data_IF_346868710109
#
_entry.id   IF_346868710109
#
_cell.length_a   1.000
_cell.length_b   1.000
_cell.length_c   1.000
_cell.angle_alpha   90.00
_cell.angle_beta   90.00
_cell.angle_gamma   90.00
#
_symmetry.space_group_name_H-M   'P 1'
#
loop_
_entity.id
_entity.type
_entity.pdbx_description
1 polymer ?
#
# COMPACT_ATOMS: atom_id res chain seq x y z
N UNK A 1 11.72 15.15 -20.39
CA UNK A 1 11.05 16.00 -18.48
C UNK A 1 12.21 16.28 -17.67
N UNK A 2 12.25 17.40 -17.15
CA UNK A 2 13.16 17.71 -15.85
C UNK A 2 12.53 18.40 -15.22
N UNK A 3 11.27 18.54 -14.83
CA UNK A 3 10.18 19.09 -14.10
C UNK A 3 10.61 18.58 -12.45
N UNK A 4 10.77 17.37 -12.70
CA UNK A 4 11.42 16.25 -10.85
C UNK A 4 12.46 16.33 -11.05
N UNK A 5 13.35 16.73 -11.86
CA UNK A 5 14.77 16.82 -11.23
C UNK A 5 15.06 17.54 -9.92
N UNK A 6 15.87 16.91 -9.27
CA UNK A 6 16.35 16.54 -8.26
C UNK A 6 15.15 16.71 -6.78
N UNK A 7 14.01 15.92 -7.32
CA UNK A 7 12.89 16.07 -6.17
C UNK A 7 12.70 14.51 -5.96
N UNK A 8 12.37 14.63 -4.89
CA UNK A 8 12.55 12.97 -3.65
C UNK A 8 11.40 12.28 -4.22
N UNK A 9 11.76 11.05 -4.55
CA UNK A 9 11.11 9.47 -4.31
C UNK A 9 11.35 8.68 -3.20
N UNK A 10 10.24 8.23 -2.34
CA UNK A 10 10.26 7.38 -1.52
C UNK A 10 9.94 5.92 -1.95
N UNK A 11 10.43 5.15 -1.04
CA UNK A 11 9.69 3.93 -1.30
C UNK A 11 9.76 3.75 0.38
N UNK A 12 7.98 3.51 0.88
CA UNK A 12 7.83 2.75 2.22
C UNK A 12 7.79 1.08 2.06
N UNK A 13 8.27 0.50 3.12
CA UNK A 13 8.18 -0.64 3.55
C UNK A 13 7.00 -0.98 4.69
N UNK A 14 6.02 -1.27 4.12
CA UNK A 14 5.15 -1.61 4.99
C UNK A 14 4.19 -3.16 5.10
N UNK A 15 5.21 -4.08 4.15
CA UNK A 15 5.74 -5.68 4.28
C UNK A 15 6.09 -5.98 5.85
N UNK A 16 6.05 -7.47 6.38
CA UNK A 16 6.14 -8.05 7.77
C UNK A 16 7.98 -8.11 7.41
N UNK A 17 8.45 -8.06 6.20
CA UNK A 17 9.64 -8.30 5.66
C UNK A 17 10.75 -7.35 6.05
N UNK A 18 11.85 -7.23 6.18
CA UNK A 18 13.00 -6.39 6.30
C UNK A 18 13.50 -6.42 5.01
N UNK A 19 13.23 -5.44 4.30
CA UNK A 19 14.10 -5.30 2.79
C UNK A 19 15.61 -5.12 2.85
N UNK A 20 16.40 -5.60 1.88
CA UNK A 20 18.21 -5.25 1.78
C UNK A 20 18.10 -4.35 0.52
N UNK A 21 19.17 -4.09 0.22
CA UNK A 21 19.66 -3.20 -1.25
C UNK A 21 18.51 -2.86 -1.88
N UNK A 22 17.79 -2.33 -1.47
CA UNK A 22 16.59 -1.45 -2.13
C UNK A 22 16.93 -0.41 -2.38
N UNK A 23 16.63 0.04 -4.23
CA UNK A 23 17.39 1.04 -5.51
C UNK A 23 16.02 1.39 -5.85
N UNK A 24 16.29 2.85 -6.49
CA UNK A 24 15.38 3.33 -7.78
C UNK A 24 16.57 3.50 -8.44
N UNK A 25 15.59 3.35 -9.50
CA UNK A 25 16.71 2.14 -11.30
C UNK A 25 15.48 3.89 -11.78
N UNK A 26 16.31 4.64 -12.68
CA UNK A 26 15.37 6.03 -13.30
C UNK A 26 16.12 5.43 -14.85
N UNK A 27 14.66 5.89 -15.20
CA UNK A 27 15.05 5.14 -17.00
C UNK A 27 14.55 6.53 -18.32
N UNK A 28 15.11 6.31 -19.21
CA UNK A 28 14.46 6.92 -20.28
C UNK A 28 14.18 6.35 -21.41
N UNK A 29 12.95 6.53 -21.80
CA UNK A 29 12.51 5.75 -23.22
C UNK A 29 13.07 6.38 -24.24
N UNK A 30 13.33 5.21 -25.01
CA UNK A 30 13.74 5.53 -27.02
C UNK A 30 12.28 5.94 -27.39
N UNK A 31 12.22 7.10 -27.76
CA UNK A 31 10.83 7.74 -28.41
C UNK A 31 10.57 6.78 -29.49
N UNK A 32 11.17 5.91 -30.06
CA UNK A 32 10.86 5.52 -31.40
C UNK A 32 10.97 3.58 -31.42
N UNK A 33 11.26 3.19 -30.33
CA UNK A 33 11.56 1.43 -29.73
C UNK A 33 10.38 1.74 -28.51
N UNK A 34 10.36 2.87 -27.56
CA UNK A 34 9.79 2.73 -26.28
C UNK A 34 10.84 1.98 -25.41
N UNK A 35 12.20 1.20 -25.68
CA UNK A 35 13.25 0.54 -24.76
C UNK A 35 13.67 1.62 -23.68
N UNK A 36 13.83 1.03 -22.75
CA UNK A 36 13.86 2.03 -21.21
C UNK A 36 15.73 1.96 -21.04
N UNK A 37 16.32 3.04 -21.06
CA UNK A 37 17.69 3.00 -20.88
C UNK A 37 17.84 3.61 -19.51
N UNK A 38 18.86 2.81 -18.50
CA UNK A 38 19.12 3.55 -17.15
C UNK A 38 19.60 3.97 -17.48
N UNK A 39 19.73 5.55 -16.13
CA UNK A 39 20.57 6.70 -16.09
C UNK A 39 21.39 6.83 -15.24
N UNK A 40 20.93 5.90 -14.22
CA UNK A 40 21.51 6.35 -12.92
C UNK A 40 22.08 4.32 -12.16
N UNK A 41 23.17 4.26 -13.63
CA UNK A 41 23.33 2.57 -12.95
C UNK A 41 23.99 2.49 -11.61
N UNK A 42 24.86 3.19 -11.08
CA UNK A 42 25.35 2.73 -9.78
C UNK A 42 24.01 3.51 -8.79
N UNK A 43 23.06 3.09 -8.81
CA UNK A 43 22.51 3.42 -7.65
C UNK A 43 23.07 3.31 -6.39
N UNK A 44 22.43 3.89 -5.16
CA UNK A 44 22.77 3.90 -3.81
C UNK A 44 21.96 3.02 -3.27
N UNK A 45 22.55 1.62 -2.82
CA UNK A 45 21.03 0.59 -2.09
C UNK A 45 21.27 1.29 -0.82
N UNK A 46 19.67 0.80 -0.32
CA UNK A 46 19.31 1.04 1.17
C UNK A 46 19.20 0.17 1.74
N UNK A 47 18.99 0.15 3.23
CA UNK A 47 18.12 -1.44 3.54
C UNK A 47 16.94 -0.18 4.46
N UNK A 48 15.99 -1.28 3.96
CA UNK A 48 14.74 -0.66 4.84
C UNK A 48 13.98 -1.81 5.28
N UNK A 49 14.05 -1.85 6.77
CA UNK A 49 13.44 -2.70 7.64
C UNK A 49 12.00 -2.46 7.58
N UNK A 50 10.89 -3.50 8.37
CA UNK A 50 9.57 -3.12 8.21
C UNK A 50 8.95 -2.02 9.01
N UNK A 51 8.01 -0.92 8.55
CA UNK A 51 7.61 0.33 8.71
C UNK A 51 8.49 1.30 8.84
N UNK A 52 9.40 0.82 8.06
CA UNK A 52 10.36 2.17 7.89
C UNK A 52 10.57 2.96 6.28
N UNK A 53 10.84 4.35 5.73
CA UNK A 53 10.97 4.03 4.26
C UNK A 53 12.30 5.33 4.44
N UNK A 54 12.47 4.90 2.89
CA UNK A 54 13.75 6.26 2.30
C UNK A 54 13.30 6.83 1.19
N UNK A 55 13.98 7.66 1.15
CA UNK A 55 14.30 8.70 -0.01
C UNK A 55 15.18 8.55 -0.64
N UNK A 56 15.16 9.06 -2.34
CA UNK A 56 15.57 8.84 -3.39
C UNK A 56 15.38 10.39 -3.91
N UNK A 57 16.57 10.65 -4.71
CA UNK A 57 16.84 11.82 -5.60
C UNK A 57 16.26 11.72 -7.09
N UNK A 58 15.12 11.96 -7.86
CA UNK A 58 15.34 11.78 -9.20
C UNK A 58 16.05 12.73 -9.60
N UNK A 59 17.24 12.06 -11.03
CA UNK A 59 18.61 12.43 -11.57
C UNK A 59 17.81 13.82 -12.32
N UNK A 60 19.00 14.71 -11.94
CA UNK A 60 19.04 16.07 -13.12
C UNK A 60 18.75 15.73 -14.75
N UNK A 61 19.32 14.35 -15.28
CA UNK A 61 19.33 13.53 -16.69
C UNK A 61 17.68 13.79 -16.54
N UNK A 62 17.33 13.64 -17.87
CA UNK A 62 15.90 13.58 -18.53
C UNK A 62 15.44 12.47 -17.84
N UNK A 63 14.70 11.80 -17.36
CA UNK A 63 14.21 10.47 -17.01
C UNK A 63 12.30 10.54 -16.46
N UNK A 64 11.75 9.59 -17.34
CA UNK A 64 10.18 9.66 -17.09
C UNK A 64 9.86 8.22 -16.32
N UNK A 65 10.60 7.19 -16.16
CA UNK A 65 10.39 5.86 -15.40
C UNK A 65 11.37 5.88 -14.50
N UNK A 66 10.59 4.90 -13.15
CA UNK A 66 11.55 4.58 -12.02
C UNK A 66 10.71 3.28 -11.89
N UNK A 67 11.70 2.51 -11.47
CA UNK A 67 11.36 0.48 -10.93
C UNK A 67 12.39 1.10 -9.70
N UNK A 68 11.78 0.10 -8.64
CA UNK A 68 12.46 0.08 -7.38
C UNK A 68 12.63 -1.69 -7.72
N UNK A 69 14.18 -2.23 -7.36
CA UNK A 69 14.28 -3.03 -7.23
C UNK A 69 14.62 -3.48 -5.68
N UNK A 70 15.00 -4.93 -5.01
CA UNK A 70 15.66 -4.79 -3.07
C UNK A 70 15.65 -6.11 -3.41
N UNK A 71 16.41 -6.78 -2.14
CA UNK A 71 16.16 -8.32 -1.93
C UNK A 71 15.15 -8.64 -0.75
N UNK A 72 14.47 -9.60 -0.94
CA UNK A 72 13.47 -10.01 0.28
C UNK A 72 13.86 -11.52 0.71
N UNK A 73 14.13 -11.91 1.50
CA UNK A 73 14.48 -13.34 2.26
C UNK A 73 15.56 -13.98 0.81
N UNK A 74 16.51 -12.98 0.44
CA UNK A 74 17.65 -13.85 0.39
C UNK A 74 17.10 -13.99 -2.03
N UNK A 75 15.69 -13.73 -2.00
CA UNK A 75 15.58 -13.10 -3.34
C UNK A 75 15.29 -12.04 -3.99
N UNK A 76 16.30 -11.69 -5.07
CA UNK A 76 16.02 -10.22 -5.51
C UNK A 76 14.60 -9.94 -6.07
N UNK A 77 13.80 -8.72 -5.99
CA UNK A 77 12.23 -8.36 -6.40
C UNK A 77 12.36 -7.56 -6.95
N UNK A 78 11.64 -7.07 -8.20
CA UNK A 78 11.57 -6.00 -8.52
C UNK A 78 9.80 -5.37 -8.50
N UNK A 79 10.03 -4.13 -8.97
CA UNK A 79 8.20 -3.37 -9.03
C UNK A 79 8.20 -3.12 -10.61
N UNK A 80 7.03 -2.94 -10.78
CA UNK A 80 7.15 -2.33 -12.64
C UNK A 80 7.69 -1.72 -12.74
N UNK A 81 7.82 -0.65 -13.68
CA UNK A 81 8.31 0.50 -14.74
C UNK A 81 6.92 1.64 -14.42
N UNK A 82 7.17 2.41 -13.80
CA UNK A 82 6.46 3.55 -13.36
C UNK A 82 6.94 4.77 -13.78
N UNK A 83 5.96 5.54 -14.76
CA UNK A 83 5.82 6.32 -15.84
C UNK A 83 5.44 7.55 -14.50
N UNK A 84 6.20 8.63 -13.79
CA UNK A 84 5.78 9.67 -13.01
C UNK A 84 5.72 11.12 -13.87
N UNK A 85 5.26 10.85 -15.02
CA UNK A 85 4.61 12.00 -15.50
C UNK A 85 2.97 11.93 -16.30
N UNK A 86 2.70 10.27 -15.52
CA UNK A 86 1.34 10.05 -16.12
C UNK A 86 1.08 9.55 -17.55
N UNK A 87 1.99 9.55 -18.17
CA UNK A 87 2.07 9.46 -19.20
C UNK A 87 1.77 8.04 -20.14
N UNK A 88 0.55 7.59 -20.99
CA UNK A 88 0.47 6.72 -21.61
C UNK A 88 1.14 5.79 -21.52
N UNK A 89 0.95 4.44 -20.93
CA UNK A 89 2.14 3.44 -20.65
C UNK A 89 1.37 2.27 -21.66
N UNK A 90 2.36 1.60 -22.05
CA UNK A 90 2.08 0.18 -23.34
C UNK A 90 2.94 -1.11 -22.19
N UNK A 91 2.39 -2.07 -22.34
CA UNK A 91 2.64 -3.19 -21.58
C UNK A 91 2.44 -3.32 -19.84
N UNK A 92 2.69 -5.26 -19.80
CA UNK A 92 2.10 -5.49 -18.34
C UNK A 92 2.87 -5.13 -17.32
N UNK A 93 4.41 -4.72 -17.57
CA UNK A 93 5.36 -4.54 -17.27
C UNK A 93 5.43 -2.65 -16.51
N UNK A 94 4.36 -1.86 -17.04
CA UNK A 94 4.52 -0.75 -17.04
C UNK A 94 3.23 -0.31 -16.52
N UNK A 95 3.26 0.99 -15.65
CA UNK A 95 2.35 1.66 -15.20
C UNK A 95 2.70 3.24 -14.99
N UNK A 96 1.72 4.22 -15.07
CA UNK A 96 1.84 5.77 -14.90
C UNK A 96 0.99 6.02 -13.40
N UNK A 97 1.20 7.13 -13.42
CA UNK A 97 0.93 7.51 -11.49
C UNK A 97 1.56 9.30 -11.81
N UNK A 98 0.15 9.70 -11.28
CA UNK A 98 0.91 11.22 -11.05
C UNK A 98 1.63 11.75 -10.07
N UNK A 99 2.99 12.10 -10.23
CA UNK A 99 3.63 12.52 -9.31
C UNK A 99 3.65 13.86 -8.87
N UNK A 100 3.51 13.94 -7.41
CA UNK A 100 3.23 15.27 -6.72
C UNK A 100 4.08 15.40 -5.52
N UNK A 101 4.82 16.40 -5.28
CA UNK A 101 5.40 16.55 -3.85
C UNK A 101 4.20 16.17 -2.63
N UNK A 102 3.41 15.43 -2.88
CA UNK A 102 2.66 14.99 -1.62
C UNK A 102 2.13 13.50 -1.69
N UNK A 103 2.39 12.95 -3.67
CA UNK A 103 2.00 11.83 -4.00
C UNK A 103 3.01 11.37 -4.48
N UNK A 104 4.38 10.86 -4.00
CA UNK A 104 5.75 10.47 -4.56
C UNK A 104 6.14 9.19 -3.69
N UNK A 105 5.11 8.41 -3.33
CA UNK A 105 6.03 7.65 -2.53
C UNK A 105 5.40 6.34 -2.84
N UNK A 106 6.44 5.01 -3.28
CA UNK A 106 6.28 4.10 -3.55
C UNK A 106 5.94 2.97 -2.23
N UNK A 107 4.82 2.20 -2.36
CA UNK A 107 3.96 1.70 -0.87
C UNK A 107 3.90 0.51 -1.12
N UNK A 108 5.03 -0.28 -0.35
CA UNK A 108 5.24 -2.12 -0.75
C UNK A 108 4.23 -2.68 0.48
N UNK A 109 3.70 -3.61 0.50
CA UNK A 109 2.79 -4.05 1.23
C UNK A 109 2.99 -5.79 1.31
N UNK A 110 3.95 -6.04 0.64
CA UNK A 110 4.19 -7.30 0.41
C UNK A 110 3.72 -8.13 -0.90
N UNK A 111 3.90 -9.06 -1.22
CA UNK A 111 3.72 -10.08 -2.62
C UNK A 111 3.49 -9.02 -3.75
N UNK A 112 2.22 -8.98 -4.39
CA UNK A 112 2.12 -8.01 -5.45
C UNK A 112 0.96 -6.68 -5.33
N UNK A 113 0.72 -6.26 -3.67
CA UNK A 113 0.12 -5.38 -3.13
C UNK A 113 0.80 -4.05 -3.04
N UNK A 114 0.95 -3.30 -3.99
CA UNK A 114 2.07 -2.42 -4.09
C UNK A 114 1.36 -0.94 -4.77
N UNK A 115 1.24 0.34 -3.80
CA UNK A 115 0.62 1.26 -3.53
C UNK A 115 1.68 2.60 -4.29
N UNK A 116 0.70 3.80 -5.03
CA UNK A 116 1.52 4.89 -5.19
C UNK A 116 0.87 5.77 -4.21
N UNK A 117 1.34 6.48 -3.21
CA UNK A 117 0.48 7.75 -2.74
C UNK A 117 1.34 8.55 -1.62
N UNK A 118 1.05 8.87 -0.33
CA UNK A 118 2.13 10.11 0.36
C UNK A 118 2.55 8.87 1.47
N UNK A 119 3.97 9.44 1.89
CA UNK A 119 4.62 8.72 2.93
C UNK A 119 3.73 8.40 3.69
N UNK A 120 2.82 9.37 4.28
CA UNK A 120 2.25 9.40 5.59
C UNK A 120 1.41 8.40 5.76
N UNK A 121 0.84 7.56 7.13
CA UNK A 121 -0.10 7.04 6.86
C UNK A 121 -1.01 7.74 8.69
N UNK A 122 -1.96 6.99 8.26
CA UNK A 122 -3.17 7.28 9.42
C UNK A 122 -3.54 6.21 10.45
N UNK A 123 -3.96 6.29 11.66
CA UNK A 123 -4.23 5.00 12.36
C UNK A 123 -5.70 5.27 12.16
N UNK A 124 -5.97 4.17 12.07
CA UNK A 124 -7.04 3.52 12.72
C UNK A 124 -6.95 2.41 13.80
N UNK A 125 -8.19 2.74 14.46
CA UNK A 125 -8.48 2.12 15.88
C UNK A 125 -9.91 1.23 15.75
N UNK A 126 -9.20 0.12 16.09
CA UNK A 126 -11.16 -0.75 16.16
C UNK A 126 -10.53 -1.05 18.06
N UNK A 127 -12.26 -0.89 18.51
CA UNK A 127 -12.90 -1.25 19.86
C UNK A 127 -13.55 -2.01 20.01
N UNK A 128 -12.53 -3.47 20.29
CA UNK A 128 -13.56 -4.34 20.55
C UNK A 128 -14.05 -4.71 21.72
N UNK A 129 -14.34 -4.11 22.45
CA UNK A 129 -14.82 -3.81 23.76
C UNK A 129 -16.53 -3.73 23.18
N UNK A 130 -17.19 -3.64 22.14
CA UNK A 130 -17.90 -3.30 22.18
C UNK A 130 -18.97 -4.70 20.94
N UNK A 131 -17.76 -5.24 20.60
CA UNK A 131 -18.02 -6.77 19.75
C UNK A 131 -18.70 -7.84 20.77
N UNK A 132 -19.27 -7.89 21.54
CA UNK A 132 -20.25 -8.45 21.92
C UNK A 132 -21.37 -8.62 21.67
N UNK A 133 -21.38 -8.27 20.35
CA UNK A 133 -22.98 -8.60 19.30
C UNK A 133 -22.55 -10.20 18.93
N UNK A 134 -24.00 -10.74 18.81
CA UNK A 134 -23.85 -12.30 18.10
C UNK A 134 -23.32 -12.71 16.80
N UNK A 135 -22.31 -13.69 17.43
CA UNK A 135 -21.69 -14.38 16.05
C UNK A 135 -22.28 -15.18 14.83
N UNK A 136 -23.53 -14.36 15.02
CA UNK A 136 -24.65 -16.06 14.40
C UNK A 136 -25.16 -14.77 13.51
N UNK A 137 -24.73 -13.68 12.76
CA UNK A 137 -25.48 -12.92 11.87
C UNK A 137 -25.02 -13.13 10.43
N UNK A 138 -25.93 -13.67 9.78
CA UNK A 138 -25.90 -13.13 8.44
C UNK A 138 -26.30 -11.74 8.70
N UNK A 139 -24.91 -11.18 8.11
CA UNK A 139 -24.91 -9.68 7.45
C UNK A 139 -26.25 -8.97 7.61
N UNK A 140 -26.33 -8.52 8.52
CA UNK A 140 -27.63 -7.05 8.92
C UNK A 140 -27.91 -6.20 7.98
N UNK A 141 -28.57 -6.22 6.98
CA UNK A 141 -28.58 -5.42 6.08
C UNK A 141 -29.52 -4.58 6.42
N UNK A 142 -30.14 -4.21 7.69
CA UNK A 142 -30.39 -2.88 8.44
C UNK A 142 -29.39 -1.84 8.92
N UNK A 143 -28.00 -2.17 8.99
CA UNK A 143 -27.29 -1.49 9.36
C UNK A 143 -26.68 -1.49 10.79
N UNK A 144 -26.85 -2.52 11.70
CA UNK A 144 -26.74 -3.23 12.60
C UNK A 144 -25.52 -3.93 12.37
N UNK A 145 -24.28 -3.94 12.38
CA UNK A 145 -23.05 -4.50 12.09
C UNK A 145 -22.19 -4.48 13.46
N UNK A 146 -22.58 -5.89 13.67
CA UNK A 146 -21.60 -6.61 14.61
C UNK A 146 -20.65 -6.78 14.08
N UNK A 147 -19.42 -6.64 14.07
CA UNK A 147 -18.07 -7.51 13.96
C UNK A 147 -17.75 -8.86 14.92
N UNK A 148 -18.40 -9.78 14.92
CA UNK A 148 -17.60 -10.69 15.44
C UNK A 148 -16.36 -10.96 15.76
N UNK A 149 -15.74 -10.75 17.17
CA UNK A 149 -14.48 -11.60 17.39
C UNK A 149 -14.87 -12.87 16.96
N UNK A 150 -15.09 -12.98 15.93
CA UNK A 150 -15.35 -14.80 15.00
C UNK A 150 -14.68 -15.43 15.80
N UNK A 151 -14.85 -16.10 16.24
CA UNK A 151 -14.78 -17.66 16.96
C UNK A 151 -14.01 -17.57 18.05
N UNK A 152 -13.87 -17.00 18.47
CA UNK A 152 -12.87 -16.36 19.74
C UNK A 152 -11.36 -16.31 19.12
N UNK A 153 -11.84 -15.80 17.93
CA UNK A 153 -10.27 -15.13 17.49
C UNK A 153 -9.64 -14.41 17.45
N UNK A 154 -8.57 -14.37 18.45
CA UNK A 154 -7.64 -12.97 18.51
C UNK A 154 -6.97 -11.82 17.73
N UNK A 155 -7.68 -12.43 16.35
CA UNK A 155 -6.70 -12.40 15.01
C UNK A 155 -8.27 -11.59 14.44
N UNK A 156 -8.26 -10.29 13.98
CA UNK A 156 -8.85 -9.05 13.36
C UNK A 156 -8.45 -9.11 12.23
N UNK A 157 -8.88 -9.46 10.92
CA UNK A 157 -8.41 -8.89 9.44
C UNK A 157 -9.49 -7.67 8.93
N UNK A 158 -8.82 -7.04 8.14
CA UNK A 158 -9.11 -6.01 7.38
C UNK A 158 -8.84 -5.83 5.89
N UNK A 159 -9.79 -5.39 5.03
CA UNK A 159 -9.47 -5.11 3.74
C UNK A 159 -9.88 -3.65 3.70
N UNK A 160 -9.35 -2.88 3.31
CA UNK A 160 -9.60 -1.01 2.49
C UNK A 160 -9.47 -1.41 0.97
N UNK A 161 -10.45 -0.56 0.87
CA UNK A 161 -10.45 -0.22 -0.94
C UNK A 161 -10.73 1.26 -1.05
N UNK A 162 -9.89 1.62 -1.95
CA UNK A 162 -9.84 3.39 -2.25
C UNK A 162 -10.88 3.43 -3.47
N UNK A 163 -11.71 4.66 -3.41
CA UNK A 163 -12.44 5.54 -5.04
C UNK A 163 -11.23 4.69 -6.31
N UNK A 164 -10.62 4.72 -6.43
CA UNK A 164 -9.56 4.89 -7.25
C UNK A 164 -9.48 3.31 -7.82
N UNK A 165 -10.32 2.15 -7.03
CA UNK A 165 -10.03 0.71 -7.01
C UNK A 165 -8.93 0.12 -6.40
N UNK A 166 -7.86 0.90 -5.97
CA UNK A 166 -6.89 -0.27 -4.87
C UNK A 166 -7.93 -0.31 -3.84
N UNK A 167 -7.32 -1.87 -3.53
CA UNK A 167 -7.10 -2.38 -2.20
C UNK A 167 -6.16 -2.35 -1.44
N UNK A 168 -6.06 -2.83 -0.05
CA UNK A 168 -5.36 -3.29 0.65
C UNK A 168 -5.96 -4.17 2.25
N UNK A 169 -5.17 -5.35 1.90
CA UNK A 169 -5.86 -5.98 3.18
C UNK A 169 -4.88 -6.84 4.02
N UNK A 170 -4.74 -6.94 5.39
CA UNK A 170 -4.14 -7.50 6.44
C UNK A 170 -4.57 -7.73 7.80
N UNK A 171 -3.76 -7.75 8.98
CA UNK A 171 -4.51 -7.76 10.02
C UNK A 171 -4.38 -6.90 10.86
N UNK A 172 -4.94 -6.53 12.12
CA UNK A 172 -4.77 -5.37 12.77
C UNK A 172 -3.65 -5.82 13.85
N UNK A 173 -3.20 -5.47 14.09
CA UNK A 173 -2.09 -5.13 15.60
C UNK A 173 -3.57 -4.90 16.30
N UNK A 174 -3.07 -5.57 17.83
CA UNK A 174 -3.03 -5.65 19.34
C UNK A 174 -3.09 -4.16 19.76
N UNK A 175 -3.33 -3.42 20.65
CA UNK A 175 -2.54 -2.73 21.01
C UNK A 175 -2.16 -3.10 22.31
N UNK A 176 -0.67 -2.58 23.12
CA UNK A 176 -0.02 -3.43 24.22
C UNK A 176 -0.51 -2.86 26.10
N UNK A 177 -1.27 -1.85 25.35
CA UNK A 177 -1.72 -1.00 26.82
C UNK A 177 -3.12 -1.32 26.93
N UNK A 178 -4.18 -1.77 25.63
CA UNK A 178 -5.33 -2.31 26.28
C UNK A 178 -6.14 -3.24 24.87
N UNK A 179 -6.15 -4.42 25.87
CA UNK A 179 -6.42 -5.87 25.34
C UNK A 179 -7.53 -5.71 24.12
N UNK A 180 -8.62 -4.80 24.05
CA UNK A 180 -9.53 -4.46 23.78
C UNK A 180 -9.05 -3.99 22.05
N UNK A 181 -8.41 -3.15 22.42
CA UNK A 181 -7.86 -1.99 21.47
C UNK A 181 -6.95 -2.44 20.38
N UNK A 182 -7.65 -2.44 18.87
CA UNK A 182 -6.59 -2.91 18.02
C UNK A 182 -6.53 -1.90 16.53
N UNK A 183 -4.82 -1.57 16.21
CA UNK A 183 -4.86 -0.56 14.95
C UNK A 183 -4.60 -1.61 13.81
N UNK A 184 -4.27 -0.09 12.85
CA UNK A 184 -3.81 -0.65 11.67
C UNK A 184 -3.54 0.45 11.20
N UNK A 185 -2.22 0.76 10.61
CA UNK A 185 -1.79 1.82 9.98
C UNK A 185 -2.06 1.94 8.68
N UNK A 186 -2.50 3.25 7.79
CA UNK A 186 -3.20 3.12 6.51
C UNK A 186 -2.93 4.01 6.15
N UNK A 187 -2.14 3.90 4.55
CA UNK A 187 -2.10 4.93 3.92
C UNK A 187 -2.27 5.76 3.40
N UNK A 188 -1.50 7.43 3.15
CA UNK A 188 -2.52 8.04 3.09
C UNK A 188 -3.55 8.58 2.07
N UNK A 189 -2.97 7.66 0.91
CA UNK A 189 -3.98 7.92 -0.14
C UNK A 189 -5.39 7.15 -0.09
N UNK A 190 -5.71 6.20 0.83
CA UNK A 190 -7.28 6.00 1.73
C UNK A 190 -7.43 7.16 2.63
N UNK A 191 -7.12 8.03 2.75
CA UNK A 191 -7.82 9.22 3.63
C UNK A 191 -8.96 9.97 2.96
N UNK A 192 -9.83 9.25 2.01
CA UNK A 192 -10.87 9.80 1.33
C UNK A 192 -11.35 9.08 0.22
N UNK A 193 -12.68 8.98 -0.31
CA UNK A 193 -13.54 7.91 -0.64
C UNK A 193 -12.78 6.43 -0.84
N UNK A 194 -13.07 5.87 0.50
CA UNK A 194 -12.79 4.57 0.76
C UNK A 194 -13.33 3.91 1.72
N UNK A 195 -13.26 2.53 1.62
CA UNK A 195 -14.20 1.82 2.62
C UNK A 195 -13.46 0.86 3.14
N UNK A 196 -13.60 0.33 4.61
CA UNK A 196 -12.94 -0.54 5.08
C UNK A 196 -13.79 -1.62 5.78
N UNK A 197 -13.54 -2.93 5.77
CA UNK A 197 -14.12 -4.11 6.31
C UNK A 197 -13.42 -4.37 7.03
N UNK A 198 -13.75 -4.76 8.31
CA UNK A 198 -13.34 -5.66 9.67
C UNK A 198 -13.93 -7.01 9.64
N UNK A 199 -13.26 -7.90 9.64
CA UNK A 199 -13.54 -9.58 9.92
C UNK A 199 -12.84 -10.30 11.07
N UNK A 200 -13.29 -11.14 11.61
CA UNK A 200 -12.59 -12.18 12.51
C UNK A 200 -12.16 -13.12 11.37
N UNK A 201 -12.36 -13.02 10.37
CA UNK A 201 -12.01 -14.60 8.96
C UNK A 201 -11.24 -13.74 8.23
N UNK A 202 -10.16 -14.13 7.32
CA UNK A 202 -9.46 -13.78 6.49
C UNK A 202 -10.24 -13.31 5.46
N UNK A 203 -10.06 -12.18 4.74
CA UNK A 203 -10.83 -11.51 3.72
C UNK A 203 -10.17 -11.77 2.61
N UNK A 204 -10.93 -12.44 1.62
CA UNK A 204 -10.79 -12.72 0.40
C UNK A 204 -11.67 -11.91 -0.60
N UNK A 205 -11.45 -11.97 -1.81
CA UNK A 205 -12.45 -11.30 -2.94
C UNK A 205 -13.89 -12.32 -3.09
N UNK A 206 -13.97 -13.38 -2.59
CA UNK A 206 -15.34 -13.61 -2.63
C UNK A 206 -16.07 -13.99 -1.23
N UNK A 207 -15.52 -13.47 0.12
CA UNK A 207 -16.18 -13.17 1.35
C UNK A 207 -16.17 -11.37 1.49
N UNK A 208 -15.52 -10.57 0.79
CA UNK A 208 -15.69 -9.57 1.08
C UNK A 208 -16.25 -8.99 0.67
N UNK A 209 -17.67 -9.05 -0.06
CA UNK A 209 -18.96 -8.70 -0.33
C UNK A 209 -19.82 -9.84 0.25
N UNK A 210 -19.53 -10.36 1.22
CA UNK A 210 -20.69 -11.23 2.19
C UNK A 210 -21.05 -11.02 3.33
N UNK A 211 -20.62 -9.37 4.23
CA UNK A 211 -21.37 -9.39 5.14
C UNK A 211 -20.60 -10.07 6.36
N UNK A 212 -19.62 -10.98 6.17
CA UNK A 212 -18.54 -11.32 7.64
C UNK A 212 -17.89 -10.18 8.41
N UNK A 213 -18.57 -8.65 7.81
CA UNK A 213 -17.39 -7.70 8.91
C UNK A 213 -18.54 -6.60 8.44
N UNK A 214 -17.63 -5.12 9.61
CA UNK A 214 -18.17 -3.79 9.49
C UNK A 214 -17.72 -3.50 8.01
N UNK A 215 -18.40 -3.24 6.95
CA UNK A 215 -18.28 -1.69 6.21
C UNK A 215 -18.53 -0.29 7.11
N UNK A 216 -17.07 0.61 7.30
CA UNK A 216 -17.38 1.57 7.13
C UNK A 216 -16.85 2.92 6.27
N UNK A 217 -17.71 3.06 5.94
CA UNK A 217 -17.46 4.64 4.84
C UNK A 217 -16.73 5.76 5.89
N UNK A 218 -15.27 6.18 5.01
CA UNK A 218 -14.50 6.86 5.77
C UNK A 218 -15.88 8.33 5.73
N UNK A 219 -15.57 8.66 7.19
CA UNK A 219 -16.58 10.38 7.10
C UNK A 219 -15.47 11.47 6.65
N UNK A 220 -15.94 12.23 5.54
CA UNK A 220 -15.38 13.14 4.95
C UNK A 220 -14.45 14.05 6.00
#
# INVERSE_FOLDING_TARGET
>A
HTYYANKPIKFENRSTANLTNVKANFYIPDEKSGNLTLVNGDAAAQNVPEGEFVSFTIPEQACSYVQFTWDEDGEEKSSKFYNFYNESVSGNDKESFMYSETSNCFIYTGADNVRWGRENSFRIYYDATFSKLPTTGTGDTSGNYSIPKANNSETIYYRIKGGNGNSEKGTLVKDDTNENLYYVDIPQEYSSNSSIIFSGEEINDDNATKGNGVSTEWLE
#
